data_IF_043915580698
#
_entry.id   IF_043915580698
#
_cell.length_a   1.000
_cell.length_b   1.000
_cell.length_c   1.000
_cell.angle_alpha   90.00
_cell.angle_beta   90.00
_cell.angle_gamma   90.00
#
_symmetry.space_group_name_H-M   'P 1'
#
loop_
_entity.id
_entity.type
_entity.pdbx_description
1 polymer ?
#
# COMPACT_ATOMS: atom_id res chain seq x y z
N UNK A 1 29.34 -46.73 -6.10
CA UNK A 1 28.14 -46.31 -5.36
C UNK A 1 28.27 -44.89 -4.80
N UNK A 2 29.27 -44.99 -4.53
CA UNK A 2 29.75 -43.67 -3.62
C UNK A 2 29.58 -42.09 -4.44
N UNK A 3 30.23 -42.38 -5.58
CA UNK A 3 30.06 -41.09 -6.12
C UNK A 3 28.54 -40.83 -7.06
N UNK A 4 27.98 -41.87 -7.08
CA UNK A 4 26.40 -41.69 -7.54
C UNK A 4 25.46 -41.19 -6.39
N UNK A 5 26.00 -41.59 -5.52
CA UNK A 5 25.06 -41.27 -4.51
C UNK A 5 25.34 -39.61 -4.13
N UNK A 6 26.52 -39.07 -4.21
CA UNK A 6 26.88 -37.65 -4.13
C UNK A 6 26.52 -36.76 -5.22
N UNK A 7 26.06 -37.41 -6.64
CA UNK A 7 25.50 -37.16 -7.82
C UNK A 7 23.67 -36.68 -7.25
N UNK A 8 23.56 -37.93 -6.93
CA UNK A 8 22.02 -37.83 -6.43
C UNK A 8 22.00 -36.95 -5.35
N UNK A 9 22.71 -36.62 -4.53
CA UNK A 9 22.31 -35.33 -3.34
C UNK A 9 22.56 -34.46 -3.92
N UNK A 10 23.52 -33.84 -4.67
CA UNK A 10 23.86 -32.93 -4.98
C UNK A 10 22.36 -32.30 -5.78
N UNK A 11 21.94 -33.61 -6.89
CA UNK A 11 20.80 -33.01 -7.94
C UNK A 11 19.43 -32.75 -6.90
N UNK A 12 19.11 -33.09 -5.38
CA UNK A 12 18.29 -33.45 -4.81
C UNK A 12 18.62 -31.55 -3.88
N UNK A 13 19.96 -31.33 -3.88
CA UNK A 13 20.08 -30.20 -2.94
C UNK A 13 19.79 -28.96 -4.02
N UNK A 14 20.53 -29.13 -5.29
CA UNK A 14 20.27 -28.23 -6.55
C UNK A 14 18.72 -27.74 -6.56
N UNK A 15 17.84 -29.11 -6.35
CA UNK A 15 16.42 -28.86 -6.66
C UNK A 15 15.37 -28.06 -5.92
N UNK A 16 16.11 -28.60 -4.83
CA UNK A 16 15.64 -27.51 -3.38
C UNK A 16 15.91 -26.22 -3.57
N UNK A 17 17.15 -25.49 -4.18
CA UNK A 17 17.69 -24.59 -4.26
C UNK A 17 16.39 -23.53 -5.23
N UNK A 18 16.52 -24.35 -6.35
CA UNK A 18 15.51 -24.08 -7.57
C UNK A 18 14.07 -23.54 -6.71
N UNK A 19 13.55 -24.43 -6.47
CA UNK A 19 12.01 -23.95 -5.71
C UNK A 19 12.32 -23.32 -4.70
N UNK A 20 13.34 -22.68 -4.09
CA UNK A 20 12.99 -21.68 -3.51
C UNK A 20 13.68 -20.12 -3.83
N UNK A 21 14.38 -20.44 -5.01
CA UNK A 21 13.98 -19.25 -6.01
C UNK A 21 13.20 -18.36 -6.21
N UNK A 22 11.33 -19.16 -6.24
CA UNK A 22 10.23 -18.30 -7.21
C UNK A 22 10.07 -17.72 -6.47
N UNK A 23 10.36 -17.05 -5.13
CA UNK A 23 9.69 -16.21 -4.25
C UNK A 23 10.33 -15.10 -3.67
N UNK A 24 10.95 -13.86 -4.78
CA UNK A 24 11.34 -12.36 -4.66
C UNK A 24 10.60 -11.77 -5.41
N UNK A 25 9.32 -11.86 -6.10
CA UNK A 25 8.60 -10.94 -6.95
C UNK A 25 8.15 -10.46 -5.67
N UNK A 26 7.96 -9.13 -5.51
CA UNK A 26 7.68 -8.22 -4.51
C UNK A 26 5.93 -8.01 -5.08
N UNK A 27 5.59 -8.98 -4.09
CA UNK A 27 3.69 -9.16 -4.23
C UNK A 27 3.63 -7.51 -4.62
N UNK A 28 2.74 -6.76 -5.98
CA UNK A 28 3.08 -5.67 -6.50
C UNK A 28 1.45 -5.10 -5.70
N UNK A 29 0.52 -6.34 -6.02
CA UNK A 29 -0.70 -6.07 -4.93
C UNK A 29 -0.65 -5.17 -3.51
N UNK A 30 -0.10 -6.23 -2.96
CA UNK A 30 0.17 -5.74 -1.57
C UNK A 30 1.09 -4.25 -1.46
N UNK A 31 2.04 -3.94 -2.27
CA UNK A 31 2.57 -3.05 -2.41
C UNK A 31 1.83 -1.62 -2.42
N UNK A 32 1.02 -2.14 -3.79
CA UNK A 32 0.02 -0.84 -4.14
C UNK A 32 -1.13 -0.81 -2.82
N UNK A 33 -1.63 -1.71 -2.31
CA UNK A 33 -2.31 -1.48 -1.65
C UNK A 33 -2.46 -0.81 -0.04
N UNK A 34 -0.85 -1.07 0.41
CA UNK A 34 -0.07 -0.63 1.63
C UNK A 34 -0.01 0.42 1.27
N UNK A 35 0.43 1.59 0.38
CA UNK A 35 0.72 2.62 -0.46
C UNK A 35 -1.14 3.48 -0.61
N UNK A 36 -1.74 2.41 -1.15
CA UNK A 36 -2.78 3.49 -1.21
C UNK A 36 -3.23 3.47 0.54
N UNK A 37 -3.32 2.84 1.35
CA UNK A 37 -3.44 3.12 2.74
C UNK A 37 -2.49 3.78 3.13
N UNK A 38 -1.31 3.86 3.43
CA UNK A 38 -0.30 5.02 3.80
C UNK A 38 -1.12 6.22 3.53
N UNK A 39 -1.29 7.11 2.05
CA UNK A 39 -1.89 8.02 2.02
C UNK A 39 -3.54 7.90 2.79
N UNK A 40 -4.66 7.63 2.46
CA UNK A 40 -5.81 7.61 2.77
C UNK A 40 -5.83 7.42 4.36
N UNK A 41 -5.12 6.83 5.23
CA UNK A 41 -5.29 6.44 6.63
C UNK A 41 -5.02 8.21 7.55
N UNK A 42 -4.24 8.42 7.04
CA UNK A 42 -3.71 10.17 7.88
C UNK A 42 -4.72 11.39 7.04
N UNK A 43 -5.34 11.30 6.33
CA UNK A 43 -6.08 12.05 5.78
C UNK A 43 -7.71 11.92 6.35
N UNK A 44 -8.04 10.33 6.03
CA UNK A 44 -9.86 10.28 6.60
C UNK A 44 -9.76 10.00 8.26
N UNK A 45 -8.46 9.52 8.90
CA UNK A 45 -8.52 9.32 10.32
C UNK A 45 -8.58 10.65 11.19
N UNK A 46 -7.63 11.28 10.52
CA UNK A 46 -7.90 12.64 10.85
C UNK A 46 -9.06 13.85 10.65
N UNK A 47 -9.73 13.39 9.39
CA UNK A 47 -10.65 13.78 9.08
C UNK A 47 -12.31 13.88 9.83
N UNK A 48 -11.94 12.62 10.46
CA UNK A 48 -12.86 11.88 11.20
C UNK A 48 -13.59 12.32 12.45
N UNK A 49 -11.94 12.43 12.80
CA UNK A 49 -11.94 13.10 14.48
C UNK A 49 -11.99 15.02 14.30
N UNK A 50 -12.17 15.63 13.15
CA UNK A 50 -11.76 17.04 13.24
C UNK A 50 -10.42 17.67 13.31
N UNK A 51 -9.54 16.70 12.97
CA UNK A 51 -8.26 17.29 13.66
C UNK A 51 -7.07 17.23 12.26
N UNK A 52 -8.20 17.12 10.93
CA UNK A 52 -7.34 16.94 10.01
C UNK A 52 -6.28 18.25 9.44
N UNK A 53 -7.04 19.63 9.99
CA UNK A 53 -6.37 20.76 9.87
C UNK A 53 -5.52 21.59 10.77
N UNK A 54 -5.43 20.40 11.42
CA UNK A 54 -4.60 20.28 12.90
C UNK A 54 -3.39 20.08 12.51
N UNK A 55 -3.20 18.62 11.95
CA UNK A 55 -2.48 17.63 11.75
C UNK A 55 -1.59 17.82 10.74
N UNK A 56 -2.32 18.04 9.08
CA UNK A 56 -1.57 18.36 7.88
C UNK A 56 -1.44 19.11 7.63
N UNK A 57 -0.21 19.82 7.56
CA UNK A 57 0.50 20.75 7.48
C UNK A 57 0.38 21.22 5.73
N UNK A 58 0.35 22.26 5.04
CA UNK A 58 -0.26 22.88 4.23
C UNK A 58 1.12 23.57 3.93
N UNK A 59 1.95 22.78 2.43
CA UNK A 59 3.18 23.74 1.92
C UNK A 59 2.47 24.50 0.60
N UNK A 60 2.96 25.68 0.31
CA UNK A 60 2.41 26.32 -1.25
C UNK A 60 3.53 26.97 -1.66
N UNK A 61 3.42 26.69 -2.79
CA UNK A 61 4.45 27.45 -4.23
C UNK A 61 4.73 29.00 -3.71
N UNK A 62 6.14 29.28 -3.61
CA UNK A 62 6.35 30.89 -3.84
C UNK A 62 5.52 31.64 -5.23
N UNK A 63 4.58 30.91 -6.26
CA UNK A 63 4.08 31.36 -7.23
C UNK A 63 2.67 30.95 -6.85
N UNK A 64 1.99 31.04 -6.11
CA UNK A 64 0.45 30.91 -5.11
C UNK A 64 -0.32 31.91 -5.60
N UNK A 65 -1.35 31.46 -6.50
CA UNK A 65 -2.49 32.39 -6.52
C UNK A 65 -3.31 33.14 -5.53
N UNK A 66 -2.98 33.04 -4.22
CA UNK A 66 -3.56 33.61 -3.04
C UNK A 66 -4.85 33.12 -2.92
N UNK A 67 -5.54 31.82 -3.27
CA UNK A 67 -7.02 31.57 -2.96
C UNK A 67 -7.54 31.51 -1.36
N UNK A 68 -8.34 30.90 -1.02
CA UNK A 68 -8.18 30.19 0.16
C UNK A 68 -7.63 29.23 0.77
N UNK A 69 -6.53 29.26 1.75
CA UNK A 69 -5.66 27.86 1.95
C UNK A 69 -6.94 26.75 2.33
N UNK A 70 -7.86 26.54 3.32
CA UNK A 70 -8.29 26.13 3.53
C UNK A 70 -9.27 24.67 2.46
N UNK A 71 -8.92 25.49 1.40
CA UNK A 71 -9.60 24.40 0.37
C UNK A 71 -8.81 23.09 -0.19
N UNK A 72 -7.64 23.56 0.18
CA UNK A 72 -6.58 22.53 0.13
C UNK A 72 -7.11 21.24 1.25
N UNK A 73 -7.90 20.94 1.63
CA UNK A 73 -8.02 20.51 3.02
C UNK A 73 -9.08 19.01 2.45
N UNK A 74 -10.38 20.29 1.78
CA UNK A 74 -11.41 19.43 1.19
C UNK A 74 -11.08 19.01 -0.46
N UNK A 75 -9.92 19.72 -1.26
CA UNK A 75 -9.13 18.75 -2.49
C UNK A 75 -8.43 17.42 -1.97
N UNK A 76 -7.88 18.14 -1.11
CA UNK A 76 -7.06 16.32 -0.37
C UNK A 76 -7.99 15.41 -0.48
N UNK A 77 -9.21 15.49 0.35
CA UNK A 77 -10.05 14.32 0.85
C UNK A 77 -10.86 14.30 -0.76
N UNK A 78 -11.38 14.85 -1.49
CA UNK A 78 -12.37 14.74 -2.59
C UNK A 78 -11.33 14.09 -3.72
N UNK A 79 -10.10 14.33 -4.06
CA UNK A 79 -9.29 13.56 -4.94
C UNK A 79 -8.91 12.10 -4.29
N UNK A 80 -8.54 12.10 -3.14
CA UNK A 80 -7.91 10.91 -1.96
C UNK A 80 -9.57 9.90 -2.54
N UNK A 81 -11.03 10.16 -2.52
CA UNK A 81 -11.75 9.39 -1.97
C UNK A 81 -12.42 9.15 -4.03
N UNK A 82 -11.40 10.01 -4.44
CA UNK A 82 -12.12 10.01 -6.35
C UNK A 82 -11.67 8.78 -6.29
N UNK A 83 -10.38 8.98 -6.36
CA UNK A 83 -8.75 7.52 -6.53
C UNK A 83 -9.34 6.42 -5.48
N UNK A 84 -10.19 6.53 -4.25
CA UNK A 84 -10.33 5.13 -3.34
C UNK A 84 -11.19 4.77 -3.65
N UNK A 85 -12.26 5.46 -3.98
CA UNK A 85 -13.98 4.59 -4.40
C UNK A 85 -13.63 3.19 -4.72
N UNK A 86 -12.96 2.72 -6.39
CA UNK A 86 -13.20 1.15 -7.03
C UNK A 86 -12.23 0.71 -5.64
N UNK A 87 -11.42 0.74 -4.71
CA UNK A 87 -10.69 0.22 -4.15
C UNK A 87 -11.82 -0.03 -2.71
N UNK A 88 -12.39 0.82 -2.50
CA UNK A 88 -13.52 0.89 -0.99
C UNK A 88 -14.59 0.12 -1.59
N UNK A 89 -15.01 -0.43 -3.15
CA UNK A 89 -15.67 -0.82 -4.25
C UNK A 89 -15.48 -2.47 -3.67
N UNK A 90 -14.63 -3.42 -3.55
CA UNK A 90 -13.61 -4.25 -3.45
C UNK A 90 -14.69 -5.25 -2.13
N UNK A 91 -15.15 -6.43 -2.62
CA UNK A 91 -15.89 -7.13 -1.90
C UNK A 91 -15.48 -7.46 -0.46
N UNK A 92 -16.22 -7.22 0.99
CA UNK A 92 -15.26 -7.78 2.20
C UNK A 92 -14.93 -9.13 1.92
N UNK A 93 -13.64 -9.57 2.47
CA UNK A 93 -13.07 -10.37 3.19
C UNK A 93 -11.86 -10.65 3.88
N UNK A 94 -11.57 -11.60 4.53
CA UNK A 94 -10.57 -11.71 5.67
C UNK A 94 -8.98 -11.51 5.48
N UNK A 95 -8.59 -10.87 4.37
CA UNK A 95 -7.22 -10.67 3.90
C UNK A 95 -6.69 -9.44 5.12
N UNK A 96 -5.52 -9.26 5.17
CA UNK A 96 -4.58 -7.99 5.43
C UNK A 96 -4.94 -6.57 4.70
N UNK A 97 -5.69 -6.78 3.22
CA UNK A 97 -5.77 -5.34 2.68
C UNK A 97 -7.61 -5.06 2.69
N UNK A 98 -8.32 -6.47 3.17
CA UNK A 98 -9.73 -6.43 3.57
C UNK A 98 -10.28 -6.04 5.30
N UNK A 99 -9.26 -6.14 6.15
CA UNK A 99 -9.28 -5.49 6.85
C UNK A 99 -9.07 -3.79 7.11
N UNK A 100 -8.05 -3.44 6.21
CA UNK A 100 -7.50 -1.94 5.78
C UNK A 100 -8.55 -1.38 5.44
N UNK A 101 -9.61 -1.58 4.34
CA UNK A 101 -10.75 -1.38 4.13
C UNK A 101 -11.70 -0.87 4.87
N UNK A 102 -11.71 -1.59 6.03
CA UNK A 102 -13.08 -1.53 7.16
C UNK A 102 -12.61 -0.71 8.16
N UNK A 103 -11.47 -0.03 8.27
CA UNK A 103 -11.38 1.22 9.07
C UNK A 103 -11.75 2.37 8.43
#
# INVERSE_FOLDING_TARGET
MKRQLMLLACCILAFNAALKAENNTVDDRKYWADLLYKIAEPVLSNMSKGELVRNMEVELSPAWDGRNKRVTYMEAFGRLMAGLAPWLSLPDDTTSEGKQRKQ
#
